data_IF_434395672299
#
_entry.id   IF_434395672299
#
_cell.length_a   1.000
_cell.length_b   1.000
_cell.length_c   1.000
_cell.angle_alpha   90.00
_cell.angle_beta   90.00
_cell.angle_gamma   90.00
#
_symmetry.space_group_name_H-M   'P 1'
#
loop_
_entity.id
_entity.type
_entity.pdbx_description
1 polymer ?
#
# COMPACT_ATOMS: atom_id res chain seq x y z
N UNK A 1 13.43 16.77 33.92
CA UNK A 1 12.15 17.76 33.42
C UNK A 1 12.13 17.44 31.83
N UNK A 2 13.35 16.49 31.34
CA UNK A 2 13.24 16.45 29.89
C UNK A 2 12.14 15.32 29.50
N UNK A 3 11.91 14.31 30.26
CA UNK A 3 11.34 12.67 29.91
C UNK A 3 9.57 13.37 30.30
N UNK A 4 9.15 14.64 30.78
CA UNK A 4 7.95 14.95 30.82
C UNK A 4 7.50 15.89 29.29
N UNK A 5 8.20 16.46 28.72
CA UNK A 5 8.62 16.96 27.04
C UNK A 5 8.12 16.09 26.43
N UNK A 6 8.40 15.15 26.19
CA UNK A 6 8.62 13.85 25.34
C UNK A 6 6.92 13.19 25.31
N UNK A 7 6.54 13.06 26.11
CA UNK A 7 4.82 12.27 26.49
C UNK A 7 3.61 13.79 25.93
N UNK A 8 4.47 15.15 26.15
CA UNK A 8 3.33 16.31 25.86
C UNK A 8 3.64 16.34 24.01
N UNK A 9 4.75 15.80 23.12
CA UNK A 9 4.65 15.87 21.76
C UNK A 9 3.48 14.84 21.75
N UNK A 10 2.95 13.53 22.39
CA UNK A 10 1.96 12.68 21.72
C UNK A 10 0.11 13.28 21.48
N UNK A 11 0.28 14.01 22.34
CA UNK A 11 -0.97 14.82 22.05
C UNK A 11 -1.13 15.50 20.83
N UNK A 12 -1.47 14.82 19.60
CA UNK A 12 -2.50 15.66 18.18
C UNK A 12 -1.33 15.52 17.50
N UNK A 13 -0.25 15.09 16.80
CA UNK A 13 0.36 15.15 15.33
C UNK A 13 -0.40 14.94 14.35
N UNK A 14 -0.84 15.22 13.45
CA UNK A 14 -2.44 15.62 12.33
C UNK A 14 -1.34 14.65 11.19
N UNK A 15 -1.41 13.15 11.47
CA UNK A 15 -1.07 12.65 10.84
C UNK A 15 -1.49 12.53 9.25
N UNK A 16 -0.78 12.36 7.76
CA UNK A 16 -1.29 12.62 6.73
C UNK A 16 -1.57 10.93 6.20
N UNK A 17 -2.40 10.80 5.12
CA UNK A 17 -2.34 9.75 4.22
C UNK A 17 -2.06 9.84 3.13
N UNK A 18 -0.69 9.49 2.52
CA UNK A 18 -0.28 9.24 1.42
C UNK A 18 -0.81 8.05 0.44
N UNK A 19 -0.97 8.05 -1.38
CA UNK A 19 -1.07 7.38 -2.15
C UNK A 19 -0.31 6.70 -3.08
N UNK A 20 -0.70 5.53 -3.57
CA UNK A 20 0.53 5.20 -4.82
C UNK A 20 -0.40 4.17 -5.44
N UNK A 21 -1.11 4.79 -6.82
CA UNK A 21 -1.61 3.96 -7.58
C UNK A 21 -1.80 3.93 -9.25
N UNK A 22 -2.97 3.86 -9.40
CA UNK A 22 -2.64 4.04 -11.09
C UNK A 22 -3.26 5.97 -11.11
N UNK A 23 -3.42 6.73 -12.11
CA UNK A 23 -4.23 8.26 -12.18
C UNK A 23 -5.83 7.71 -11.54
N UNK A 24 -6.44 6.59 -11.57
CA UNK A 24 -7.90 6.14 -11.37
C UNK A 24 -7.77 6.69 -10.27
N UNK A 25 -7.07 5.59 -9.60
CA UNK A 25 -7.21 5.12 -8.24
C UNK A 25 -6.61 6.75 -7.47
N UNK A 26 -5.71 7.55 -8.02
CA UNK A 26 -5.23 8.74 -7.55
C UNK A 26 -5.75 9.89 -7.37
N UNK A 27 -6.88 9.93 -8.44
CA UNK A 27 -8.13 11.17 -8.74
C UNK A 27 -8.61 11.02 -7.66
N UNK A 28 -9.20 9.52 -7.35
CA UNK A 28 -10.11 9.14 -6.37
C UNK A 28 -9.79 9.89 -5.29
N UNK A 29 -9.01 9.58 -4.50
CA UNK A 29 -8.51 10.08 -3.49
C UNK A 29 -7.71 11.66 -3.30
N UNK A 30 -7.25 11.85 -4.17
CA UNK A 30 -7.05 13.47 -4.84
C UNK A 30 -8.43 14.92 -4.14
N UNK A 31 -9.63 13.83 -4.96
CA UNK A 31 -10.60 14.70 -4.90
C UNK A 31 -11.32 14.18 -3.42
N UNK A 32 -11.46 13.41 -2.89
CA UNK A 32 -11.42 13.19 -1.13
C UNK A 32 -10.13 14.11 -0.34
N UNK A 33 -9.81 14.64 -0.80
CA UNK A 33 -8.99 16.07 -0.40
C UNK A 33 -7.34 14.88 0.52
N UNK A 34 -7.04 14.12 -0.68
CA UNK A 34 -5.67 13.63 0.05
C UNK A 34 -4.65 14.58 -0.91
N UNK A 35 -3.66 14.98 -0.45
CA UNK A 35 -2.94 15.40 -1.06
C UNK A 35 -1.36 14.90 -1.39
N UNK A 36 -0.85 13.96 -0.58
CA UNK A 36 0.39 13.17 -0.67
C UNK A 36 -0.34 12.22 -1.70
N UNK A 37 -0.11 12.03 -3.07
CA UNK A 37 -0.64 11.39 -3.83
C UNK A 37 0.51 11.28 -5.01
N UNK A 38 1.07 9.74 -5.66
CA UNK A 38 2.18 9.76 -6.36
C UNK A 38 1.24 8.85 -7.52
N UNK A 39 1.05 8.98 -8.96
CA UNK A 39 0.91 7.78 -9.52
C UNK A 39 2.42 6.79 -10.00
N UNK A 40 2.24 6.00 -9.83
CA UNK A 40 2.93 5.23 -10.30
C UNK A 40 2.20 3.60 -11.25
N UNK A 41 3.42 3.57 -12.63
CA UNK A 41 2.57 2.52 -13.25
C UNK A 41 3.36 1.27 -13.55
N UNK A 42 4.83 1.29 -12.65
CA UNK A 42 5.28 -0.42 -12.97
C UNK A 42 6.18 -0.14 -11.15
N UNK A 43 6.68 -0.97 -10.83
CA UNK A 43 7.17 -1.47 -9.73
C UNK A 43 8.79 -0.33 -9.41
N UNK A 44 9.80 -0.25 -10.37
CA UNK A 44 10.75 0.79 -10.26
C UNK A 44 10.23 2.61 -9.95
N UNK A 45 8.62 2.66 -10.77
CA UNK A 45 8.12 4.10 -10.04
C UNK A 45 7.41 3.72 -8.64
N UNK A 46 6.90 2.39 -8.28
CA UNK A 46 6.48 2.27 -6.77
C UNK A 46 7.48 2.20 -6.01
N UNK A 47 8.67 1.77 -6.19
CA UNK A 47 9.62 1.95 -4.88
C UNK A 47 10.22 3.50 -4.96
N UNK A 48 10.37 4.17 -5.78
CA UNK A 48 10.76 5.90 -5.56
C UNK A 48 9.34 6.31 -4.91
N UNK A 49 8.38 5.88 -5.12
CA UNK A 49 7.24 7.00 -4.90
C UNK A 49 6.66 6.26 -3.49
N UNK A 50 7.41 5.37 -3.13
CA UNK A 50 7.20 4.80 -1.86
C UNK A 50 8.33 4.85 -0.81
N UNK A 51 9.83 5.77 -1.34
CA UNK A 51 10.95 6.24 -0.84
C UNK A 51 10.35 7.23 -0.50
N UNK A 52 9.92 7.78 -1.60
CA UNK A 52 9.52 9.50 -0.96
C UNK A 52 8.14 9.82 -0.02
N UNK A 53 7.62 8.98 0.19
CA UNK A 53 6.32 9.10 0.67
C UNK A 53 6.84 8.28 2.72
N UNK A 54 7.79 7.29 2.35
CA UNK A 54 8.47 7.30 4.06
C UNK A 54 9.17 8.47 4.29
N UNK A 55 9.76 8.90 3.65
CA UNK A 55 10.63 10.06 4.26
C UNK A 55 10.00 11.06 4.63
N UNK A 56 8.71 10.93 4.45
CA UNK A 56 7.54 12.15 4.72
C UNK A 56 7.48 11.90 6.10
N UNK A 57 8.06 12.78 7.61
CA UNK A 57 7.47 12.74 8.73
C UNK A 57 6.27 12.66 9.64
N UNK A 58 5.43 13.63 8.73
CA UNK A 58 3.81 13.51 9.09
C UNK A 58 3.19 12.41 8.50
N UNK A 59 3.73 11.88 7.37
CA UNK A 59 2.55 10.58 6.65
C UNK A 59 2.44 9.39 7.93
N UNK A 60 1.20 8.93 8.26
CA UNK A 60 0.96 8.10 8.81
C UNK A 60 0.10 6.91 8.78
N UNK A 61 -0.50 7.01 7.21
CA UNK A 61 -0.85 5.76 6.41
C UNK A 61 -0.43 5.68 5.07
N UNK A 62 -0.26 5.07 4.51
CA UNK A 62 0.13 4.56 3.10
C UNK A 62 -0.60 3.76 2.21
N UNK A 63 -1.35 4.11 1.11
CA UNK A 63 -2.24 3.04 0.49
C UNK A 63 -0.89 2.61 -0.91
N UNK A 64 -1.26 1.88 -1.04
CA UNK A 64 -1.11 1.70 -1.95
C UNK A 64 -1.37 0.36 -3.30
N UNK A 65 -1.97 0.67 -4.75
CA UNK A 65 -2.25 -0.01 -4.93
C UNK A 65 -1.42 -2.34 -5.07
N UNK A 66 -2.52 -3.32 -5.01
CA UNK A 66 -1.96 -4.06 -4.61
C UNK A 66 -0.83 -4.73 -5.95
N UNK A 67 -1.26 -4.64 -6.94
CA UNK A 67 -0.68 -4.82 -8.56
C UNK A 67 0.91 -4.38 -8.09
N UNK A 68 0.87 -2.81 -7.66
CA UNK A 68 1.90 -2.39 -7.97
C UNK A 68 2.71 -2.80 -6.45
N UNK A 69 2.25 -3.08 -5.53
CA UNK A 69 3.20 -3.43 -3.98
C UNK A 69 3.59 -4.96 -4.74
N UNK A 70 3.03 -5.65 -5.23
CA UNK A 70 3.20 -6.92 -5.61
C UNK A 70 4.59 -6.97 -7.08
N UNK A 71 4.72 -5.46 -7.27
CA UNK A 71 6.24 -5.02 -8.41
C UNK A 71 7.34 -4.57 -7.84
N UNK A 72 7.54 -4.48 -6.96
CA UNK A 72 8.51 -3.68 -6.02
C UNK A 72 9.43 -4.95 -5.55
N UNK A 73 10.68 -4.93 -5.89
CA UNK A 73 11.66 -6.02 -6.11
C UNK A 73 12.50 -5.41 -4.66
N UNK A 74 12.78 -4.57 -4.41
CA UNK A 74 13.45 -3.79 -3.40
C UNK A 74 13.53 -4.80 -2.10
N UNK A 75 14.00 -5.73 -1.56
CA UNK A 75 13.60 -6.56 -0.49
C UNK A 75 13.70 -5.46 1.08
N UNK A 76 14.28 -4.31 0.66
CA UNK A 76 13.88 -3.37 1.96
C UNK A 76 12.73 -2.71 2.38
N UNK A 77 12.27 -2.15 0.71
CA UNK A 77 10.89 -2.27 0.68
C UNK A 77 9.73 -3.06 1.24
N UNK A 78 9.48 -4.19 0.87
CA UNK A 78 8.59 -5.48 1.05
C UNK A 78 9.18 -5.34 2.16
N UNK A 79 10.16 -5.79 3.42
CA UNK A 79 10.36 -6.15 4.79
C UNK A 79 9.28 -4.33 5.19
N UNK A 80 10.11 -3.04 4.86
CA UNK A 80 9.32 -2.13 5.60
C UNK A 80 7.49 -2.26 5.59
N UNK A 81 6.67 -3.12 3.92
CA UNK A 81 5.57 -2.63 3.63
C UNK A 81 4.69 -4.20 4.53
N UNK A 82 5.74 -5.12 5.19
CA UNK A 82 5.31 -5.83 5.97
C UNK A 82 5.24 -5.57 7.47
N UNK A 83 6.21 -4.94 7.57
CA UNK A 83 6.37 -4.61 9.32
C UNK A 83 6.20 -3.18 9.67
N UNK A 84 5.84 -2.21 9.15
CA UNK A 84 6.19 -0.94 9.49
C UNK A 84 4.48 -0.59 10.59
N UNK A 85 4.76 -0.41 11.53
CA UNK A 85 3.56 0.18 11.93
C UNK A 85 3.44 2.09 12.32
N UNK A 86 4.08 2.56 11.34
CA UNK A 86 4.09 4.37 10.96
C UNK A 86 5.30 4.59 10.31
N UNK A 87 4.97 4.76 9.37
CA UNK A 87 3.55 4.74 8.60
C UNK A 87 2.76 3.23 8.52
N UNK A 88 1.78 3.40 8.41
CA UNK A 88 0.75 2.10 8.48
C UNK A 88 1.11 1.74 6.77
N UNK A 89 1.42 0.61 6.35
CA UNK A 89 1.08 0.48 4.54
C UNK A 89 0.05 -0.65 4.57
N UNK A 90 -0.97 0.32 3.27
CA UNK A 90 -2.19 -0.96 3.26
C UNK A 90 -2.00 -1.57 1.87
N UNK A 91 -1.74 -2.31 1.10
CA UNK A 91 -2.18 -2.40 0.14
C UNK A 91 -3.75 -2.70 -0.15
N UNK A 92 -4.38 -2.49 -1.59
CA UNK A 92 -5.25 -2.44 -1.54
C UNK A 92 -5.75 -2.52 -3.30
N UNK A 93 -6.93 -3.25 -4.00
CA UNK A 93 -6.69 -3.68 -5.40
C UNK A 93 -6.75 -2.03 -6.65
N UNK A 94 -6.78 -1.73 -7.11
CA UNK A 94 -6.77 -0.55 -8.23
C UNK A 94 -8.01 -0.87 -9.02
N UNK A 95 -8.43 0.26 -9.56
CA UNK A 95 -9.95 0.59 -10.48
C UNK A 95 -9.34 -0.62 -11.71
N UNK A 96 -8.44 -0.89 -11.81
CA UNK A 96 -8.01 -1.94 -13.41
C UNK A 96 -7.83 -3.70 -13.19
N UNK A 97 -7.69 -3.55 -11.76
CA UNK A 97 -6.84 -4.67 -11.07
C UNK A 97 -8.39 -6.09 -11.92
N UNK A 98 -8.20 -6.64 -12.54
CA UNK A 98 -9.20 -7.61 -13.08
C UNK A 98 -9.19 -8.48 -11.24
N UNK A 99 -10.00 -8.55 -10.36
CA UNK A 99 -10.43 -9.90 -9.82
C UNK A 99 -10.28 -11.04 -11.28
N UNK A 100 -9.18 -11.58 -10.97
CA UNK A 100 -8.93 -13.19 -11.97
C UNK A 100 -9.90 -13.79 -10.98
N UNK A 101 -11.51 -14.01 -11.76
CA UNK A 101 -12.42 -14.69 -10.99
C UNK A 101 -12.31 -16.20 -11.31
N UNK A 102 -11.12 -16.49 -12.14
CA UNK A 102 -10.80 -17.90 -12.02
C UNK A 102 -9.94 -18.11 -10.86
N UNK A 103 -9.37 -17.30 -10.34
CA UNK A 103 -8.46 -17.05 -9.08
C UNK A 103 -8.88 -17.78 -7.99
N UNK A 104 -9.93 -17.33 -7.37
CA UNK A 104 -11.19 -17.03 -6.78
C UNK A 104 -11.78 -18.63 -6.49
N UNK A 105 -12.32 -19.32 -7.56
CA UNK A 105 -13.05 -20.18 -7.69
C UNK A 105 -11.65 -21.04 -7.76
N UNK A 106 -10.58 -20.92 -8.80
CA UNK A 106 -9.83 -22.08 -8.23
C UNK A 106 -9.04 -22.24 -6.57
N UNK A 107 -9.33 -21.65 -5.91
CA UNK A 107 -8.34 -21.30 -5.02
C UNK A 107 -9.28 -21.90 -3.86
N UNK A 108 -10.89 -21.85 -4.44
CA UNK A 108 -11.89 -22.67 -3.48
C UNK A 108 -11.59 -23.86 -3.70
N UNK A 109 -11.91 -24.58 -4.67
CA UNK A 109 -11.47 -25.51 -5.24
C UNK A 109 -10.21 -26.58 -4.32
N UNK A 110 -9.27 -25.44 -4.64
CA UNK A 110 -7.95 -26.51 -4.12
C UNK A 110 -7.76 -25.84 -2.69
N UNK A 111 -8.74 -25.23 -2.16
CA UNK A 111 -8.61 -25.31 -0.75
C UNK A 111 -9.57 -26.44 -0.21
N UNK A 112 -10.89 -26.75 -0.99
CA UNK A 112 -11.66 -27.92 -0.81
C UNK A 112 -11.20 -29.29 -0.94
N UNK A 113 -10.71 -30.12 -2.42
CA UNK A 113 -10.23 -31.04 -2.86
C UNK A 113 -8.99 -30.34 -2.69
N UNK A 114 -7.77 -30.08 -2.97
CA UNK A 114 -6.62 -30.12 -2.38
C UNK A 114 -5.47 -30.82 -3.97
N UNK A 115 -6.41 -30.44 -4.98
CA UNK A 115 -6.55 -30.63 -6.49
C UNK A 115 -6.68 -29.92 -6.96
N UNK A 116 -5.82 -29.52 -8.43
CA UNK A 116 -6.14 -28.29 -9.47
C UNK A 116 -6.56 -29.26 -10.99
N UNK A 117 -7.88 -28.77 -11.07
CA UNK A 117 -8.19 -29.82 -12.19
C UNK A 117 -8.64 -29.15 -13.18
N UNK A 118 -8.43 -27.66 -13.12
CA UNK A 118 -8.17 -26.82 -14.35
C UNK A 118 -7.02 -26.75 -15.37
N UNK A 119 -5.99 -27.48 -14.77
CA UNK A 119 -4.80 -27.05 -15.91
C UNK A 119 -4.39 -28.43 -16.82
N UNK A 120 -5.08 -27.45 -18.11
CA UNK A 120 -4.86 -28.14 -19.38
C UNK A 120 -4.37 -27.27 -20.30
#
# INVERSE_FOLDING_TARGET
MEGIKEIKEKEGKLYKIGVIGSEILVMGFELAGVKAVRIARNGEEAEKALDELLNMQDIGIIIIAEGLANKIKSRRLQHIIETSLMPLIIAIPDYQEKEEEVDTLRRLILRAIGIDIIAK
#
